data_IF_282408783788
#
_entry.id   IF_282408783788
#
_cell.length_a   1.000
_cell.length_b   1.000
_cell.length_c   1.000
_cell.angle_alpha   90.00
_cell.angle_beta   90.00
_cell.angle_gamma   90.00
#
_symmetry.space_group_name_H-M   'P 1'
#
loop_
_entity.id
_entity.type
_entity.pdbx_description
1 polymer ?
#
# COMPACT_ATOMS: atom_id res chain seq x y z
N UNK A 1 -10.60 18.00 10.76
CA UNK A 1 -10.39 16.48 9.61
C UNK A 1 -9.19 16.31 9.60
N UNK A 2 -8.41 15.08 10.34
CA UNK A 2 -6.89 15.21 10.28
C UNK A 2 -6.58 14.75 8.38
N UNK A 3 -6.08 15.74 8.02
CA UNK A 3 -5.44 15.70 6.87
C UNK A 3 -4.38 15.19 6.84
N UNK A 4 -4.54 14.03 6.26
CA UNK A 4 -2.98 13.49 5.70
C UNK A 4 -2.81 14.06 4.72
N UNK A 5 -1.45 14.42 5.07
CA UNK A 5 -0.88 15.51 4.12
C UNK A 5 -0.12 15.12 2.85
N UNK A 6 -0.57 14.90 1.90
CA UNK A 6 -0.04 14.86 0.58
C UNK A 6 1.35 14.20 0.30
N UNK A 7 2.24 15.09 0.80
CA UNK A 7 3.82 15.06 0.95
C UNK A 7 3.96 13.53 1.80
N UNK A 8 3.60 13.23 2.74
CA UNK A 8 3.45 11.75 3.63
C UNK A 8 3.12 10.78 3.27
N UNK A 9 2.13 10.60 1.87
CA UNK A 9 1.44 9.80 1.38
C UNK A 9 2.30 9.43 0.07
N UNK A 10 2.92 10.16 -0.62
CA UNK A 10 3.69 10.05 -2.11
C UNK A 10 4.59 8.73 -1.97
N UNK A 11 5.78 9.34 -1.14
CA UNK A 11 6.52 8.63 -0.34
C UNK A 11 6.27 6.77 -0.72
N UNK A 12 4.98 6.66 -0.41
CA UNK A 12 4.93 5.26 -0.09
C UNK A 12 4.12 4.67 -1.64
N UNK A 13 3.36 5.43 -2.04
CA UNK A 13 2.53 5.63 -3.43
C UNK A 13 3.85 5.40 -4.61
N UNK A 14 4.56 5.87 -4.41
CA UNK A 14 5.73 5.90 -5.32
C UNK A 14 6.96 4.84 -4.94
N UNK A 15 7.01 4.32 -3.89
CA UNK A 15 7.59 3.22 -3.42
C UNK A 15 7.24 1.39 -3.99
N UNK A 16 5.88 2.07 -3.69
CA UNK A 16 5.17 0.66 -3.91
C UNK A 16 4.60 0.29 -5.43
N UNK A 17 4.58 1.46 -6.18
CA UNK A 17 4.41 1.16 -7.27
C UNK A 17 5.97 1.14 -7.75
N UNK A 18 7.16 1.54 -7.54
CA UNK A 18 8.53 1.01 -7.98
C UNK A 18 8.77 -0.12 -7.41
N UNK A 19 8.32 -0.82 -6.31
CA UNK A 19 8.93 -2.37 -5.94
C UNK A 19 8.18 -3.26 -6.79
N UNK A 20 6.49 -3.22 -7.38
CA UNK A 20 5.88 -3.40 -8.25
C UNK A 20 6.52 -4.13 -9.43
N UNK A 21 6.96 -2.80 -9.89
CA UNK A 21 7.69 -2.54 -11.31
C UNK A 21 8.79 -3.49 -11.22
N UNK A 22 9.73 -3.07 -10.27
CA UNK A 22 11.15 -3.41 -10.13
C UNK A 22 11.84 -4.94 -9.83
N UNK A 23 10.27 -5.38 -8.89
CA UNK A 23 10.68 -6.66 -8.28
C UNK A 23 9.25 -7.54 -8.84
N UNK A 24 8.61 -7.42 -9.03
CA UNK A 24 7.42 -8.13 -9.76
C UNK A 24 7.30 -7.85 -11.42
N UNK A 25 7.59 -7.49 -11.90
CA UNK A 25 7.51 -6.44 -13.24
C UNK A 25 6.09 -6.55 -13.37
N UNK A 26 5.75 -5.85 -13.02
CA UNK A 26 4.17 -5.31 -12.72
C UNK A 26 3.96 -3.86 -12.63
N UNK A 27 3.32 -3.54 -13.65
CA UNK A 27 3.29 -2.04 -14.16
C UNK A 27 1.60 -1.25 -13.53
N UNK A 28 2.03 -1.53 -12.22
CA UNK A 28 0.28 -0.92 -11.48
C UNK A 28 0.49 0.58 -11.67
N UNK A 29 -0.98 0.60 -11.61
CA UNK A 29 -1.31 2.29 -12.11
C UNK A 29 -1.80 2.86 -10.68
N UNK A 30 -1.55 3.48 -10.08
CA UNK A 30 -1.83 4.69 -9.30
C UNK A 30 -3.28 5.46 -9.69
N UNK A 31 -4.19 4.92 -8.77
CA UNK A 31 -5.55 5.13 -8.36
C UNK A 31 -5.60 6.99 -7.76
N UNK A 32 -6.87 7.52 -7.35
CA UNK A 32 -7.06 8.35 -6.75
C UNK A 32 -7.41 7.84 -4.76
N UNK A 33 -6.12 8.77 -4.28
CA UNK A 33 -6.29 8.57 -3.00
C UNK A 33 -7.42 8.62 -1.89
N UNK A 34 -7.80 7.82 -1.35
CA UNK A 34 -9.52 8.34 -0.54
C UNK A 34 -8.90 7.77 0.91
N UNK A 35 -10.18 8.42 1.65
CA UNK A 35 -10.05 8.47 3.00
C UNK A 35 -11.30 6.21 2.93
N UNK A 36 -10.73 5.06 3.58
CA UNK A 36 -11.24 3.87 3.65
C UNK A 36 -11.59 3.79 5.15
N UNK A 37 -12.53 3.22 5.62
CA UNK A 37 -12.42 2.21 6.46
C UNK A 37 -11.47 0.79 6.37
N UNK A 38 -10.45 0.14 7.61
CA UNK A 38 -9.76 -0.65 7.37
C UNK A 38 -10.65 -2.12 7.10
N UNK A 39 -11.39 -1.95 6.03
CA UNK A 39 -12.53 -3.36 5.88
C UNK A 39 -11.65 -4.34 4.80
N UNK A 40 -10.96 -5.20 5.11
CA UNK A 40 -10.30 -6.22 4.32
C UNK A 40 -11.32 -7.41 4.01
N UNK A 41 -11.52 -7.59 2.17
CA UNK A 41 -12.23 -8.51 2.05
C UNK A 41 -11.74 -10.41 2.59
N UNK A 42 -12.86 -10.76 2.82
CA UNK A 42 -12.61 -12.59 2.80
C UNK A 42 -11.29 -12.91 1.62
N UNK A 43 -10.46 -13.88 2.13
CA UNK A 43 -9.11 -14.26 0.97
C UNK A 43 -8.24 -13.15 0.51
N UNK A 44 -8.12 -11.92 1.42
CA UNK A 44 -7.04 -10.77 0.96
C UNK A 44 -5.62 -11.42 2.16
N UNK A 45 -4.42 -10.90 1.13
CA UNK A 45 -3.22 -10.94 2.17
C UNK A 45 -2.82 -9.76 2.06
N UNK A 46 -2.56 -9.43 3.44
CA UNK A 46 -2.54 -8.08 3.87
C UNK A 46 -0.80 -8.19 4.92
N UNK A 47 0.34 -7.44 4.18
CA UNK A 47 1.41 -6.79 4.67
C UNK A 47 1.15 -5.60 5.84
N UNK A 48 1.81 -6.46 7.00
CA UNK A 48 2.04 -4.72 7.46
C UNK A 48 3.07 -4.64 7.50
N UNK A 49 2.93 -2.96 7.69
CA UNK A 49 4.96 -2.46 7.75
C UNK A 49 4.61 -0.98 8.67
N UNK A 50 5.09 -1.62 10.12
CA UNK A 50 4.94 -0.66 11.33
C UNK A 50 6.54 -0.22 11.26
N UNK A 51 6.34 1.41 11.35
CA UNK A 51 7.69 2.33 11.47
C UNK A 51 7.25 3.33 12.67
N UNK A 52 8.37 3.39 13.09
CA UNK A 52 8.90 4.23 14.34
C UNK A 52 10.12 5.66 13.51
N UNK A 53 9.95 6.80 14.27
CA UNK A 53 10.78 7.77 14.36
C UNK A 53 9.86 9.20 14.57
N UNK A 54 10.25 10.08 13.99
CA UNK A 54 9.63 11.68 14.04
C UNK A 54 8.10 11.13 13.53
N UNK A 55 8.25 10.63 13.03
CA UNK A 55 6.35 10.41 12.92
C UNK A 55 6.41 8.37 13.15
N UNK A 56 5.30 8.11 13.85
CA UNK A 56 4.79 6.35 14.09
C UNK A 56 3.73 6.27 13.78
N UNK A 57 3.75 5.37 12.81
CA UNK A 57 2.31 4.83 12.33
C UNK A 57 2.82 3.73 11.57
N UNK A 58 1.88 3.02 10.79
CA UNK A 58 1.75 1.73 9.85
C UNK A 58 1.26 2.00 8.53
N UNK A 59 1.95 1.15 7.95
CA UNK A 59 1.23 1.10 6.37
C UNK A 59 0.88 -0.17 6.30
N UNK A 60 -0.35 -0.63 5.62
CA UNK A 60 -0.63 -1.80 5.02
C UNK A 60 -0.87 -1.84 3.49
N UNK A 61 -0.57 -3.05 3.26
CA UNK A 61 -0.37 -3.22 1.68
C UNK A 61 -1.28 -4.49 1.41
N UNK A 62 -2.53 -4.68 0.87
CA UNK A 62 -3.48 -5.68 0.56
C UNK A 62 -3.63 -6.23 -0.47
N UNK A 63 -3.58 -7.14 -0.90
CA UNK A 63 -3.81 -7.99 -1.95
C UNK A 63 -4.68 -9.03 -1.98
N UNK A 64 -5.75 -9.25 -2.83
CA UNK A 64 -6.49 -10.17 -3.29
C UNK A 64 -5.66 -11.37 -3.19
N UNK A 65 -5.92 -12.71 -3.04
CA UNK A 65 -5.43 -14.03 -3.01
C UNK A 65 -4.72 -14.29 -4.13
N UNK A 66 -5.60 -14.50 -5.21
CA UNK A 66 -5.44 -14.33 -6.81
C UNK A 66 -4.08 -13.42 -7.16
N UNK A 67 -4.35 -12.15 -6.82
CA UNK A 67 -3.26 -11.25 -7.63
C UNK A 67 -2.13 -11.34 -6.14
N UNK A 68 -1.74 -11.83 -5.04
CA UNK A 68 -0.78 -12.14 -4.83
C UNK A 68 -0.06 -13.23 -5.02
N UNK A 69 -0.96 -14.94 -5.75
CA UNK A 69 -0.13 -15.89 -6.49
C UNK A 69 0.40 -15.26 -7.61
N UNK A 70 -0.11 -14.37 -8.62
CA UNK A 70 0.03 -13.75 -9.75
C UNK A 70 1.68 -12.90 -9.26
N UNK A 71 2.28 -12.38 -8.95
CA UNK A 71 3.40 -11.73 -8.31
C UNK A 71 4.58 -12.54 -7.59
N UNK A 72 3.85 -13.19 -7.35
CA UNK A 72 4.66 -14.37 -6.53
C UNK A 72 5.98 -15.17 -7.03
#
# INVERSE_FOLDING_TARGET
MTSVNVEHINPFLMASTKILKEMCFVDAKLGRPYIKDPVFLDNTLVIFIGFTGEMKGQVMIAFENKIACDIA
#
